data_IF_490046074513
#
_entry.id   IF_490046074513
#
_cell.length_a   1.000
_cell.length_b   1.000
_cell.length_c   1.000
_cell.angle_alpha   90.00
_cell.angle_beta   90.00
_cell.angle_gamma   90.00
#
_symmetry.space_group_name_H-M   'P 1'
#
loop_
_entity.id
_entity.type
_entity.pdbx_description
1 polymer ?
#
# COMPACT_ATOMS: atom_id res chain seq x y z
N UNK A 1 -25.59 -13.19 -14.13
CA UNK A 1 -25.77 -13.84 -12.63
C UNK A 1 -24.21 -13.16 -11.84
N UNK A 2 -24.33 -12.81 -11.18
CA UNK A 2 -23.27 -11.90 -10.42
C UNK A 2 -22.90 -13.57 -9.83
N UNK A 3 -21.47 -12.98 -10.15
CA UNK A 3 -20.40 -14.49 -9.01
C UNK A 3 -19.93 -13.74 -7.98
N UNK A 4 -19.02 -14.24 -7.42
CA UNK A 4 -18.30 -14.04 -5.70
C UNK A 4 -17.77 -12.51 -5.78
N UNK A 5 -18.19 -11.62 -4.41
CA UNK A 5 -17.20 -10.26 -4.76
C UNK A 5 -15.88 -10.49 -4.75
N UNK A 6 -15.31 -10.34 -5.56
CA UNK A 6 -13.78 -10.23 -5.83
C UNK A 6 -13.50 -8.90 -5.56
N UNK A 7 -12.21 -9.56 -4.35
CA UNK A 7 -11.26 -8.85 -3.52
C UNK A 7 -9.36 -8.61 -3.87
N UNK A 8 -9.29 -7.93 -4.52
CA UNK A 8 -7.73 -8.10 -4.42
C UNK A 8 -6.82 -7.92 -3.29
N UNK A 9 -6.20 -8.43 -2.64
CA UNK A 9 -5.30 -8.73 -1.57
C UNK A 9 -4.13 -8.82 -1.78
N UNK A 10 -2.88 -7.67 -1.13
CA UNK A 10 -1.87 -8.50 -1.23
C UNK A 10 -1.30 -9.29 -0.23
N UNK A 11 -0.42 -10.21 -0.71
CA UNK A 11 0.36 -10.39 -0.20
C UNK A 11 1.22 -10.46 1.16
N UNK A 12 1.56 -10.61 2.02
CA UNK A 12 2.67 -9.67 3.00
C UNK A 12 2.23 -9.10 4.14
N UNK A 13 2.58 -8.31 4.91
CA UNK A 13 2.72 -7.84 6.14
C UNK A 13 1.23 -7.64 6.66
N UNK A 14 -0.19 -7.10 5.62
CA UNK A 14 -1.15 -6.97 5.82
C UNK A 14 -2.05 -7.96 6.03
N UNK A 15 -1.75 -9.28 5.31
CA UNK A 15 -2.93 -10.05 5.39
C UNK A 15 -3.81 -10.48 6.57
N UNK A 16 -2.65 -10.67 7.67
CA UNK A 16 -3.14 -11.35 9.17
C UNK A 16 -4.07 -10.20 9.46
N UNK A 17 -3.63 -8.70 9.41
CA UNK A 17 -4.63 -7.65 10.20
C UNK A 17 -6.07 -7.63 9.70
N UNK A 18 -5.57 -7.74 7.97
CA UNK A 18 -7.01 -7.61 7.12
C UNK A 18 -7.84 -8.89 7.06
N UNK A 19 -7.43 -10.48 7.56
CA UNK A 19 -7.97 -11.86 8.11
C UNK A 19 -8.93 -11.47 9.04
N UNK A 20 -8.17 -10.25 9.97
CA UNK A 20 -9.09 -10.50 11.06
C UNK A 20 -9.91 -9.35 11.16
N UNK A 21 -9.78 -8.06 10.18
CA UNK A 21 -10.97 -7.26 9.91
C UNK A 21 -11.86 -7.79 9.52
N UNK A 22 -12.00 -8.74 8.05
CA UNK A 22 -12.74 -9.16 7.63
C UNK A 22 -13.56 -10.46 8.42
N UNK A 23 -12.67 -11.17 9.23
CA UNK A 23 -13.57 -11.81 10.13
C UNK A 23 -14.26 -11.46 10.94
N UNK A 24 -14.23 -9.97 11.61
CA UNK A 24 -15.30 -9.01 12.22
C UNK A 24 -16.27 -8.60 11.51
N UNK A 25 -16.34 -8.60 10.28
CA UNK A 25 -16.80 -7.99 9.20
C UNK A 25 -17.86 -9.45 8.63
N UNK A 26 -17.83 -10.55 8.92
CA UNK A 26 -18.41 -11.91 9.09
C UNK A 26 -18.15 -11.85 7.52
N UNK A 27 -17.04 -12.43 7.38
CA UNK A 27 -16.28 -12.81 5.73
C UNK A 27 -15.42 -14.28 6.23
N UNK A 28 -15.87 -15.30 5.87
CA UNK A 28 -14.97 -16.20 5.78
C UNK A 28 -13.53 -16.17 5.31
N UNK A 29 -12.40 -16.23 6.18
CA UNK A 29 -11.31 -15.68 5.66
C UNK A 29 -9.94 -17.49 5.58
N UNK A 30 -10.74 -18.17 6.55
CA UNK A 30 -9.55 -19.91 5.84
C UNK A 30 -8.96 -19.72 4.47
N UNK A 31 -9.75 -19.66 3.77
CA UNK A 31 -9.00 -19.06 2.25
C UNK A 31 -8.12 -18.73 1.76
N UNK A 32 -8.43 -17.55 2.94
CA UNK A 32 -7.56 -16.34 2.51
C UNK A 32 -6.25 -16.67 3.24
N UNK A 33 -6.27 -17.24 4.60
CA UNK A 33 -4.98 -17.70 5.18
C UNK A 33 -4.28 -18.85 4.69
N UNK A 34 -4.83 -19.58 3.65
CA UNK A 34 -4.49 -21.36 3.45
C UNK A 34 -3.04 -20.63 3.29
N UNK A 35 -2.38 -21.33 3.71
CA UNK A 35 -0.92 -22.14 2.88
C UNK A 35 -0.17 -22.81 1.96
N UNK A 36 -1.00 -22.43 0.67
CA UNK A 36 -0.94 -22.74 -0.36
C UNK A 36 -0.76 -21.54 -1.82
N UNK A 37 -0.47 -22.10 -2.74
CA UNK A 37 0.39 -20.75 -3.98
C UNK A 37 -0.87 -20.65 -5.22
N UNK A 38 -2.26 -21.09 -4.54
CA UNK A 38 -3.36 -20.61 -5.41
C UNK A 38 -3.35 -19.64 -5.07
N UNK A 39 -3.33 -18.32 -6.41
CA UNK A 39 -3.44 -16.61 -6.65
C UNK A 39 -5.26 -16.61 -6.62
N UNK A 40 -5.93 -17.58 -6.89
CA UNK A 40 -7.28 -17.17 -6.58
C UNK A 40 -8.08 -18.27 -5.86
N UNK A 41 -8.57 -17.81 -4.77
CA UNK A 41 -8.84 -18.10 -3.50
C UNK A 41 -11.11 -18.40 -3.44
N UNK A 42 -11.41 -19.11 -2.92
CA UNK A 42 -12.85 -18.45 -2.74
C UNK A 42 -13.28 -18.77 -1.22
N UNK A 43 -14.58 -18.21 -0.81
CA UNK A 43 -15.16 -18.23 0.40
C UNK A 43 -15.86 -19.47 0.09
N UNK A 44 -15.90 -20.55 1.43
CA UNK A 44 -16.75 -21.95 1.62
C UNK A 44 -17.84 -21.43 1.03
N UNK A 45 -18.51 -20.08 1.59
CA UNK A 45 -20.20 -19.67 1.63
C UNK A 45 -20.21 -19.60 -0.02
N UNK A 46 -19.14 -19.17 -0.86
CA UNK A 46 -18.91 -18.87 -2.21
C UNK A 46 -19.04 -17.16 -1.98
N UNK A 47 -19.69 -16.58 -1.44
CA UNK A 47 -20.01 -15.63 -1.67
C UNK A 47 -18.64 -14.21 -1.89
N UNK A 48 -17.26 -14.38 -1.61
CA UNK A 48 -16.37 -13.73 -1.66
C UNK A 48 -15.15 -14.75 -2.77
N UNK A 49 -14.30 -13.79 -3.64
CA UNK A 49 -13.25 -14.31 -3.68
C UNK A 49 -12.23 -13.75 -3.96
N UNK A 50 -11.24 -14.12 -3.44
CA UNK A 50 -9.28 -13.52 -3.32
C UNK A 50 -8.85 -13.98 -4.54
N UNK A 51 -8.11 -12.49 -4.45
CA UNK A 51 -6.82 -12.27 -5.93
C UNK A 51 -5.56 -12.19 -4.80
N UNK A 52 -4.96 -13.38 -4.89
CA UNK A 52 -3.54 -12.75 -4.03
C UNK A 52 -2.76 -12.05 -5.03
N UNK A 53 -2.07 -11.20 -5.05
CA UNK A 53 -1.63 -9.88 -5.36
C UNK A 53 -0.22 -9.75 -4.74
N UNK A 54 1.13 -9.63 -5.90
CA UNK A 54 1.74 -8.11 -4.99
C UNK A 54 1.22 -7.01 -4.61
N UNK A 55 1.68 -6.03 -3.64
CA UNK A 55 1.01 -5.01 -3.10
C UNK A 55 1.14 -3.60 -4.32
N UNK A 56 1.86 -3.62 -5.46
CA UNK A 56 2.13 -2.83 -6.46
C UNK A 56 1.17 -3.18 -7.64
N UNK A 57 0.50 -4.37 -7.96
CA UNK A 57 -0.23 -4.90 -8.29
C UNK A 57 -2.11 -4.72 -8.51
N UNK A 58 -2.56 -4.52 -7.04
CA UNK A 58 -3.97 -4.44 -6.39
C UNK A 58 -4.42 -3.21 -6.90
N UNK A 59 -4.16 -2.26 -7.15
CA UNK A 59 -5.00 -1.10 -7.72
C UNK A 59 -4.98 -1.43 -9.10
N UNK A 60 -3.69 -1.80 -10.14
CA UNK A 60 -4.18 -2.43 -11.23
C UNK A 60 -5.14 -3.12 -11.69
N UNK A 61 -5.86 -3.97 -10.91
CA UNK A 61 -6.39 -5.00 -10.96
C UNK A 61 -8.17 -4.59 -10.54
N UNK A 62 -8.22 -3.77 -9.69
CA UNK A 62 -9.13 -3.47 -9.35
C UNK A 62 -9.37 -2.20 -10.70
N UNK A 63 -8.29 -1.20 -10.94
CA UNK A 63 -9.01 -0.02 -11.73
C UNK A 63 -9.39 -0.74 -13.23
N UNK A 64 -9.04 -1.79 -13.47
CA UNK A 64 -9.30 -2.68 -14.46
C UNK A 64 -10.62 -3.51 -14.03
N UNK A 65 -11.59 -3.84 -13.61
CA UNK A 65 -12.32 -4.48 -12.95
C UNK A 65 -12.27 -5.80 -13.08
N UNK A 66 -10.62 -6.12 -12.85
CA UNK A 66 -10.61 -7.93 -12.54
C UNK A 66 -10.83 -8.00 -10.96
N UNK A 67 -11.16 -6.99 -10.50
CA UNK A 67 -10.91 -7.33 -8.88
C UNK A 67 -12.54 -6.21 -8.64
N UNK A 68 -13.54 -6.65 -8.05
CA UNK A 68 -14.43 -5.36 -7.92
C UNK A 68 -13.74 -4.60 -6.78
N UNK A 69 -13.15 -5.16 -5.94
CA UNK A 69 -12.50 -4.43 -4.18
C UNK A 69 -11.02 -4.52 -4.46
N UNK A 70 -10.64 -3.80 -3.57
CA UNK A 70 -8.90 -4.38 -3.28
C UNK A 70 -8.70 -3.75 -1.57
N UNK A 71 -7.17 -4.14 -1.92
CA UNK A 71 -6.55 -3.43 0.32
C UNK A 71 -5.49 -3.30 -0.78
N UNK A 72 -4.93 -1.73 -0.98
CA UNK A 72 -3.96 -1.08 -1.20
C UNK A 72 -3.21 0.03 -0.57
N UNK A 73 -2.20 -0.10 0.09
CA UNK A 73 -1.53 0.75 0.77
C UNK A 73 -1.54 2.52 -0.06
N UNK A 74 -1.46 3.21 0.83
CA UNK A 74 -1.63 4.89 0.49
C UNK A 74 -0.46 5.42 -0.46
N UNK A 75 0.39 4.63 -0.26
CA UNK A 75 1.61 4.92 -0.67
C UNK A 75 1.47 4.34 -2.30
N UNK A 76 1.49 3.34 -2.53
CA UNK A 76 1.07 2.61 -4.10
C UNK A 76 -0.06 3.81 -4.91
N UNK A 77 -1.10 4.08 -4.03
CA UNK A 77 -2.09 5.08 -5.10
C UNK A 77 -1.53 5.87 -5.45
N UNK A 78 -0.45 6.55 -4.51
CA UNK A 78 -0.04 7.90 -4.58
C UNK A 78 1.02 7.74 -5.47
N UNK A 79 1.75 6.69 -6.32
CA UNK A 79 2.65 6.69 -6.41
C UNK A 79 2.15 6.24 -8.02
N UNK A 80 1.03 5.31 -7.97
CA UNK A 80 0.50 5.09 -9.47
C UNK A 80 -0.26 6.01 -9.69
N UNK A 81 -0.84 7.16 -8.80
CA UNK A 81 -1.41 8.39 -9.66
C UNK A 81 -2.97 7.59 -9.90
N UNK A 82 -3.69 6.49 -9.75
CA UNK A 82 -4.69 5.22 -9.75
C UNK A 82 -6.03 6.96 -8.75
N UNK A 83 -7.11 6.75 -9.59
CA UNK A 83 -8.01 7.44 -9.40
C UNK A 83 -9.28 6.74 -8.91
N UNK A 84 -8.92 5.49 -8.33
CA UNK A 84 -10.13 4.69 -7.55
C UNK A 84 -10.69 4.94 -6.67
N UNK A 85 -11.88 4.60 -5.91
CA UNK A 85 -12.60 5.27 -5.10
C UNK A 85 -11.89 4.33 -3.89
N UNK A 86 -11.96 5.67 -2.38
CA UNK A 86 -11.21 5.07 -1.71
C UNK A 86 -12.13 4.99 -0.18
N UNK A 87 -13.34 4.31 -0.51
CA UNK A 87 -14.25 4.10 0.56
C UNK A 87 -13.89 4.32 2.28
N UNK A 88 -12.58 3.89 2.29
CA UNK A 88 -12.91 3.52 3.88
C UNK A 88 -11.08 3.27 3.70
N UNK A 89 -10.86 4.20 5.02
CA UNK A 89 -9.09 3.60 5.67
C UNK A 89 -9.29 2.28 6.62
N UNK A 90 -8.77 1.47 6.28
CA UNK A 90 -8.85 0.42 7.38
C UNK A 90 -8.15 0.72 8.82
N UNK A 91 -7.04 0.89 8.73
CA UNK A 91 -6.19 1.68 9.92
C UNK A 91 -5.40 0.94 10.09
N UNK A 92 -4.71 -0.22 9.18
CA UNK A 92 -3.92 -1.62 9.02
C UNK A 92 -2.66 -1.09 8.32
N UNK A 93 -1.25 -1.74 8.54
CA UNK A 93 -0.33 -1.35 7.83
C UNK A 93 -0.12 0.05 8.06
N UNK A 94 0.25 0.37 9.26
CA UNK A 94 0.94 1.98 9.31
C UNK A 94 1.81 1.82 9.39
N UNK A 95 2.48 3.23 8.71
CA UNK A 95 3.40 3.48 8.46
C UNK A 95 4.29 4.76 8.24
N UNK A 96 4.98 5.40 7.97
CA UNK A 96 5.16 6.51 6.90
C UNK A 96 6.08 6.57 6.12
N UNK A 97 5.77 7.53 5.07
CA UNK A 97 6.90 7.78 3.54
C UNK A 97 8.01 8.82 4.19
N UNK A 98 9.26 8.33 4.25
CA UNK A 98 9.93 9.71 5.04
C UNK A 98 11.06 10.04 3.96
N UNK A 99 11.47 11.15 4.27
CA UNK A 99 13.09 10.98 3.41
C UNK A 99 14.16 10.94 4.28
N UNK A 100 15.17 10.19 4.02
CA UNK A 100 16.29 9.59 5.07
C UNK A 100 17.70 10.24 4.49
N UNK A 101 19.02 9.51 5.08
CA UNK A 101 20.09 9.91 4.52
C UNK A 101 20.57 9.51 5.75
N UNK A 102 22.45 9.51 5.39
CA UNK A 102 23.54 9.16 6.24
C UNK A 102 23.38 10.41 7.46
N UNK A 103 23.61 9.72 8.36
CA UNK A 103 23.70 10.68 10.22
C UNK A 103 24.63 11.12 10.11
N UNK A 104 24.31 12.81 10.63
CA UNK A 104 25.38 13.96 10.83
C UNK A 104 25.58 14.46 9.22
N UNK A 105 25.39 14.40 8.66
CA UNK A 105 25.65 14.39 6.73
C UNK A 105 24.60 15.48 6.62
N UNK A 106 24.89 16.46 6.04
CA UNK A 106 23.98 17.38 5.38
C UNK A 106 23.50 16.73 4.24
N UNK A 107 22.38 17.01 3.10
CA UNK A 107 22.49 17.07 1.89
C UNK A 107 22.53 17.84 0.92
N UNK A 108 23.06 17.64 -0.01
CA UNK A 108 23.51 18.73 -0.89
C UNK A 108 22.88 19.72 -1.71
N UNK A 109 22.38 20.62 -2.05
CA UNK A 109 21.35 21.13 -2.90
C UNK A 109 21.24 20.92 -3.68
N UNK A 110 21.71 20.28 -4.54
CA UNK A 110 21.16 19.47 -5.60
C UNK A 110 21.02 17.83 -5.46
N UNK A 111 20.56 17.23 -4.11
CA UNK A 111 20.66 15.96 -3.92
C UNK A 111 19.82 14.89 -5.08
N UNK A 112 20.91 13.55 -5.25
CA UNK A 112 20.39 12.15 -5.68
C UNK A 112 19.86 11.39 -4.40
N UNK A 113 18.48 11.34 -5.03
CA UNK A 113 17.61 10.49 -4.22
C UNK A 113 16.96 9.04 -4.30
N UNK A 114 17.67 7.87 -4.19
CA UNK A 114 17.14 6.64 -4.52
C UNK A 114 15.63 6.16 -3.53
N UNK A 115 14.89 5.73 -4.54
CA UNK A 115 13.91 5.92 -4.19
C UNK A 115 12.85 4.31 -4.74
N UNK A 116 11.79 3.19 -4.18
CA UNK A 116 10.62 3.35 -5.20
C UNK A 116 9.70 3.87 -5.72
N UNK A 117 9.77 4.98 -4.93
CA UNK A 117 8.60 5.56 -4.82
C UNK A 117 9.38 7.04 -6.00
N UNK A 118 9.55 7.24 -6.99
CA UNK A 118 9.99 8.31 -8.02
C UNK A 118 8.88 9.28 -7.86
N UNK A 119 7.74 9.06 -8.07
CA UNK A 119 6.50 10.38 -8.29
C UNK A 119 6.39 11.15 -6.82
N UNK A 120 6.10 10.40 -5.65
CA UNK A 120 6.23 10.99 -4.20
C UNK A 120 7.11 11.72 -4.30
N UNK A 121 8.60 11.25 -4.13
CA UNK A 121 10.29 11.86 -4.29
C UNK A 121 9.98 13.15 -5.23
N UNK A 122 9.97 13.38 -6.46
CA UNK A 122 9.75 14.09 -7.02
C UNK A 122 8.73 15.20 -6.24
N UNK A 123 7.58 15.02 -6.53
CA UNK A 123 6.74 15.81 -5.55
C UNK A 123 6.84 16.52 -4.52
N UNK A 124 7.83 15.93 -3.70
CA UNK A 124 7.65 15.97 -2.13
C UNK A 124 9.08 17.21 -2.32
N UNK A 125 10.49 17.16 -3.44
CA UNK A 125 11.45 18.07 -3.42
C UNK A 125 10.66 19.31 -4.19
N UNK A 126 10.06 19.00 -5.76
CA UNK A 126 9.18 20.20 -6.31
C UNK A 126 8.78 21.09 -5.68
N UNK A 127 8.08 20.87 -4.46
CA UNK A 127 7.10 21.79 -3.50
C UNK A 127 7.90 22.67 -2.80
N UNK A 128 9.07 22.16 -2.06
CA UNK A 128 10.20 22.81 -1.49
C UNK A 128 11.17 23.57 -2.60
N UNK A 129 10.94 23.83 -3.88
CA UNK A 129 11.98 24.14 -4.79
C UNK A 129 13.12 23.69 -4.63
N UNK A 130 13.42 22.28 -4.21
CA UNK A 130 14.45 21.49 -4.35
C UNK A 130 14.69 20.86 -6.20
N UNK A 131 15.81 21.19 -6.31
CA UNK A 131 16.05 20.12 -7.66
C UNK A 131 16.60 19.12 -7.48
N UNK A 132 16.11 17.92 -6.90
CA UNK A 132 16.88 16.66 -6.97
C UNK A 132 16.47 15.77 -8.14
N UNK A 133 17.86 14.73 -8.61
CA UNK A 133 18.08 13.77 -9.26
C UNK A 133 17.62 12.58 -8.75
N UNK A 134 16.32 11.68 -9.23
CA UNK A 134 15.34 10.60 -8.65
C UNK A 134 16.09 9.65 -9.18
N UNK A 135 16.30 8.46 -8.69
CA UNK A 135 16.99 7.47 -8.52
C UNK A 135 16.17 6.30 -8.40
N UNK A 136 15.74 5.51 -9.57
CA UNK A 136 14.50 4.09 -9.27
C UNK A 136 15.29 3.22 -8.45
N UNK A 137 14.98 2.79 -7.70
CA UNK A 137 15.67 1.36 -6.87
C UNK A 137 14.14 0.74 -6.30
N UNK A 138 13.95 -0.96 -6.82
CA UNK A 138 12.81 -1.38 -6.58
C UNK A 138 13.25 -2.01 -5.59
N UNK A 139 13.82 -2.26 -4.44
CA UNK A 139 14.04 -2.63 -3.23
C UNK A 139 15.75 -2.25 -2.09
N UNK A 140 15.85 -2.43 -1.35
CA UNK A 140 17.34 -2.44 -0.81
C UNK A 140 17.57 -0.57 -0.93
N UNK A 141 16.17 0.02 -0.62
CA UNK A 141 16.92 1.16 -0.87
C UNK A 141 18.11 1.90 0.30
N UNK A 142 17.76 1.26 1.51
CA UNK A 142 18.93 1.89 2.36
C UNK A 142 20.11 1.72 2.58
N UNK A 143 20.73 0.80 0.90
CA UNK A 143 21.92 0.77 0.68
C UNK A 143 22.86 1.56 -0.44
N UNK A 144 21.86 2.13 -0.68
CA UNK A 144 21.96 3.87 -1.43
C UNK A 144 22.84 4.41 -1.64
N UNK A 145 23.04 4.86 0.08
CA UNK A 145 23.18 5.94 0.76
C UNK A 145 25.00 5.35 1.12
N UNK A 146 24.48 4.03 1.42
CA UNK A 146 26.08 3.54 1.69
C UNK A 146 27.50 3.51 0.58
N UNK A 147 27.15 3.18 -0.31
CA UNK A 147 27.60 2.75 -1.91
C UNK A 147 27.96 4.45 -2.44
N UNK A 148 27.49 5.21 -2.58
CA UNK A 148 27.41 6.44 -2.93
C UNK A 148 26.13 6.41 -4.43
N UNK A 149 26.04 5.50 -4.28
CA UNK A 149 24.77 5.80 -5.17
C UNK A 149 23.92 6.94 -5.17
N UNK A 150 23.25 7.43 -3.90
CA UNK A 150 22.07 8.73 -3.49
C UNK A 150 22.89 9.51 -2.45
N UNK A 151 22.38 10.65 -2.50
CA UNK A 151 22.63 11.68 -0.93
C UNK A 151 21.91 11.36 0.33
N UNK A 152 20.49 11.05 -0.06
CA UNK A 152 19.17 10.71 0.34
C UNK A 152 18.07 9.64 -0.33
N UNK A 153 17.60 9.00 0.39
CA UNK A 153 16.70 7.78 0.15
C UNK A 153 14.78 9.06 0.26
N UNK A 154 13.90 8.33 -0.42
CA UNK A 154 12.72 8.04 -0.15
C UNK A 154 12.06 6.30 0.23
N UNK A 155 11.50 6.52 1.47
CA UNK A 155 11.38 4.83 1.53
C UNK A 155 9.67 4.99 2.75
N UNK A 156 9.48 4.03 2.48
CA UNK A 156 8.44 3.55 4.20
C UNK A 156 9.30 3.24 5.26
N UNK A 157 9.07 4.01 6.22
CA UNK A 157 9.23 3.11 7.44
C UNK A 157 8.50 2.92 8.87
N UNK A 158 8.22 1.94 9.31
CA UNK A 158 7.21 1.53 10.40
C UNK A 158 8.44 2.16 11.60
N UNK A 159 9.10 1.19 12.32
CA UNK A 159 9.76 1.85 13.13
C UNK A 159 10.84 2.28 13.48
N UNK A 160 11.65 2.08 12.47
CA UNK A 160 13.04 2.87 11.74
C UNK A 160 14.00 2.10 12.24
N UNK A 161 13.83 1.15 12.63
CA UNK A 161 15.25 0.19 13.10
C UNK A 161 16.25 -0.09 12.06
N UNK A 162 15.67 -0.41 10.76
CA UNK A 162 16.58 -0.39 9.30
C UNK A 162 17.27 0.98 9.19
N UNK A 163 16.80 1.68 9.42
CA UNK A 163 17.52 2.79 9.05
C UNK A 163 18.26 2.96 10.35
N UNK A 164 18.52 2.83 11.35
CA UNK A 164 19.38 2.83 12.08
C UNK A 164 20.57 2.16 12.44
N UNK A 165 20.18 0.53 11.73
CA UNK A 165 21.08 -0.22 11.67
C UNK A 165 21.45 -0.04 10.67
N UNK A 166 22.15 0.66 9.78
CA UNK A 166 22.17 0.91 8.38
C UNK A 166 23.00 2.37 8.44
N UNK A 167 23.15 3.20 9.82
CA UNK A 167 24.05 4.38 9.98
C UNK A 167 22.55 5.67 9.41
N UNK A 168 21.85 5.38 9.12
CA UNK A 168 20.92 6.71 8.36
C UNK A 168 19.86 7.10 9.56
N UNK A 169 19.34 8.38 8.73
CA UNK A 169 18.42 9.01 9.95
C UNK A 169 17.74 9.87 9.37
N UNK A 170 16.00 9.72 9.97
CA UNK A 170 14.77 10.47 8.72
C UNK A 170 15.68 12.01 9.30
N UNK A 171 15.08 12.85 7.66
CA UNK A 171 15.06 13.80 7.60
C UNK A 171 13.39 14.58 7.63
N UNK A 172 12.85 13.92 7.14
CA UNK A 172 11.53 14.78 7.46
C UNK A 172 10.11 13.27 6.89
N UNK A 173 9.02 13.42 7.43
CA UNK A 173 7.85 12.84 7.07
C UNK A 173 7.47 13.37 6.02
N UNK A 174 7.50 12.87 5.18
CA UNK A 174 6.06 13.31 3.52
C UNK A 174 4.52 13.40 3.57
N UNK A 175 4.65 11.90 4.10
CA UNK A 175 2.96 11.52 4.57
C UNK A 175 2.92 10.49 5.26
N UNK A 176 1.68 10.08 6.55
CA UNK A 176 1.51 9.06 6.80
C UNK A 176 0.87 8.08 6.10
N UNK A 177 0.82 6.63 6.00
CA UNK A 177 0.63 5.52 4.75
C UNK A 177 -0.29 4.70 5.80
N UNK A 178 -1.25 4.22 5.35
CA UNK A 178 -2.43 3.17 5.92
C UNK A 178 -2.85 2.39 4.45
N UNK A 179 -3.16 1.07 4.49
CA UNK A 179 -4.35 0.18 3.89
C UNK A 179 -5.65 0.91 3.79
N UNK A 180 -5.84 1.36 2.35
CA UNK A 180 -7.34 1.54 2.60
C UNK A 180 -8.35 0.62 1.42
N UNK A 181 -9.27 0.97 1.96
CA UNK A 181 -10.19 -0.13 0.69
C UNK A 181 -10.50 0.66 -0.21
N UNK A 182 -9.94 0.29 -1.34
CA UNK A 182 -10.23 0.53 -2.47
C UNK A 182 -11.49 -0.03 -3.77
N UNK A 183 -12.06 0.61 -4.54
CA UNK A 183 -13.21 0.02 -4.79
C UNK A 183 -13.09 0.59 -7.03
N UNK A 184 -13.70 -0.66 -7.78
CA UNK A 184 -13.71 -0.39 -9.06
C UNK A 184 -14.88 0.82 -9.47
N UNK A 185 -15.20 1.58 -10.15
CA UNK A 185 -15.95 2.44 -10.41
C UNK A 185 -17.34 2.19 -10.83
N UNK A 186 -17.51 0.92 -12.03
CA UNK A 186 -17.95 0.58 -12.44
C UNK A 186 -19.01 -0.72 -11.11
N UNK A 187 -18.26 -1.63 -10.79
CA UNK A 187 -18.39 -3.10 -9.95
C UNK A 187 -18.74 -1.93 -8.63
N UNK A 188 -18.61 -0.54 -7.95
CA UNK A 188 -19.18 -0.04 -7.15
C UNK A 188 -20.86 0.76 -7.43
N UNK A 189 -21.40 0.88 -8.53
CA UNK A 189 -22.74 1.29 -8.42
C UNK A 189 -23.58 -0.10 -9.20
N UNK A 190 -22.45 -1.05 -9.88
CA UNK A 190 -23.26 -1.98 -10.51
C UNK A 190 -23.71 -3.32 -9.39
N UNK A 191 -22.61 -3.13 -8.79
CA UNK A 191 -23.10 -4.40 -7.58
C UNK A 191 -22.96 -3.16 -6.00
N UNK A 192 -23.78 -2.21 -5.82
CA UNK A 192 -24.13 -1.55 -4.93
C UNK A 192 -24.11 -2.00 -3.51
N UNK A 193 -25.18 -2.88 -3.71
CA UNK A 193 -25.96 -3.50 -2.54
C UNK A 193 -25.37 -4.29 -1.50
N UNK A 194 -23.93 -5.48 -2.65
CA UNK A 194 -23.27 -6.24 -1.68
C UNK A 194 -22.16 -5.28 -1.40
N UNK A 195 -21.45 -4.37 -2.33
CA UNK A 195 -20.43 -3.37 -1.48
C UNK A 195 -20.99 -2.80 -0.12
N UNK A 196 -21.97 -2.30 -0.33
CA UNK A 196 -22.20 -1.05 0.66
C UNK A 196 -22.52 -2.12 1.93
N UNK A 197 -23.47 -3.42 1.92
CA UNK A 197 -23.19 -4.41 3.20
C UNK A 197 -21.82 -4.51 3.55
N UNK A 198 -20.89 -5.18 2.31
CA UNK A 198 -19.54 -5.08 3.33
C UNK A 198 -19.04 -4.03 3.49
N UNK A 199 -18.75 -2.80 3.53
CA UNK A 199 -18.72 -1.35 3.29
C UNK A 199 -18.66 -0.78 4.68
N UNK A 200 -20.26 -1.35 5.14
CA UNK A 200 -20.82 -1.00 6.47
C UNK A 200 -20.38 -1.82 7.14
N UNK A 201 -20.35 -3.23 7.28
CA UNK A 201 -19.78 -4.16 7.90
C UNK A 201 -18.42 -4.11 8.30
N UNK A 202 -17.78 -3.29 7.42
CA UNK A 202 -15.86 -3.31 7.98
C UNK A 202 -15.49 -1.64 8.41
N UNK A 203 -16.85 -1.08 8.28
CA UNK A 203 -16.69 0.30 9.10
C UNK A 203 -16.86 -0.01 10.73
N UNK A 204 -17.76 -0.89 10.78
CA UNK A 204 -18.08 -1.03 11.53
C UNK A 204 -16.90 -2.00 12.98
N UNK A 205 -16.21 -2.98 12.11
CA UNK A 205 -15.07 -3.31 12.20
C UNK A 205 -13.51 -2.47 12.32
N UNK A 206 -13.41 -1.54 11.99
CA UNK A 206 -12.30 -0.75 12.12
C UNK A 206 -12.86 0.18 13.50
N UNK A 207 -14.03 0.64 13.55
CA UNK A 207 -14.31 1.65 14.68
C UNK A 207 -14.02 0.61 16.23
N UNK A 208 -13.89 -0.52 15.99
CA UNK A 208 -14.19 -1.51 17.53
C UNK A 208 -13.21 -1.99 18.03
#
# INVERSE_FOLDING_TARGET
MSGPLTIAVSKGRTLTALAKLLSRAGVEVQSLLADDRRLVRQSDDGRFAFLMLKPDDVPTYVEYGAADLGVSGRDTLLERGYDLYQPLDLGIGRCRMVVAGPRGQAAPELPRVATKYPRIAADHFARQGVQAEVIYVGGSVELAPLVGLSDLIVDLVETGSTLQQNDLEERAVICEVTSLLVANRAAFKLRHAEVSDLLARLTAAVRA
#
